data_IF_052756801055
#
_entry.id   IF_052756801055
#
_cell.length_a   1.000
_cell.length_b   1.000
_cell.length_c   1.000
_cell.angle_alpha   90.00
_cell.angle_beta   90.00
_cell.angle_gamma   90.00
#
_symmetry.space_group_name_H-M   'P 1'
#
loop_
_entity.id
_entity.type
_entity.pdbx_description
1 polymer ?
#
# COMPACT_ATOMS: atom_id res chain seq x y z
N UNK A 1 -25.78 -8.77 14.57
CA UNK A 1 -25.29 -8.84 13.70
C UNK A 1 -24.56 -7.70 13.19
N UNK A 2 -23.33 -7.75 12.49
CA UNK A 2 -23.06 -6.24 11.99
C UNK A 2 -23.15 -6.61 10.54
N UNK A 3 -23.92 -5.33 9.67
CA UNK A 3 -24.32 -5.18 8.29
C UNK A 3 -23.06 -4.24 7.88
N UNK A 4 -22.41 -4.50 6.98
CA UNK A 4 -21.05 -4.13 6.61
C UNK A 4 -21.58 -2.94 5.46
N UNK A 5 -22.49 -2.49 5.29
CA UNK A 5 -23.25 -1.54 4.40
C UNK A 5 -23.62 -0.35 5.48
N UNK A 6 -24.71 -0.69 6.24
CA UNK A 6 -25.21 -0.07 7.64
C UNK A 6 -24.70 0.37 8.98
N UNK A 7 -24.31 -0.53 9.02
CA UNK A 7 -23.96 -0.62 10.69
C UNK A 7 -22.61 0.59 10.77
N UNK A 8 -21.98 1.02 11.82
CA UNK A 8 -20.90 1.73 11.92
C UNK A 8 -20.05 0.85 12.45
N UNK A 9 -18.97 1.08 11.34
CA UNK A 9 -17.37 0.33 11.64
C UNK A 9 -16.77 0.94 11.26
N UNK A 10 -16.30 1.85 10.28
CA UNK A 10 -14.81 2.76 10.31
C UNK A 10 -15.01 3.82 11.60
N UNK A 11 -13.95 3.82 11.75
CA UNK A 11 -13.51 4.72 12.91
C UNK A 11 -12.67 6.71 12.00
N UNK A 12 -13.80 7.41 12.54
CA UNK A 12 -12.96 8.30 11.57
C UNK A 12 -13.25 9.92 13.15
N UNK A 13 -12.65 10.71 13.13
CA UNK A 13 -12.73 11.80 13.61
C UNK A 13 -13.72 12.72 12.82
N UNK A 14 -14.54 13.39 13.68
CA UNK A 14 -15.76 14.05 13.26
C UNK A 14 -15.32 15.28 14.25
N UNK A 15 -16.07 16.86 14.31
CA UNK A 15 -16.22 17.62 15.15
C UNK A 15 -16.88 16.82 15.89
N UNK A 16 -16.16 17.13 17.54
CA UNK A 16 -16.26 16.27 18.43
C UNK A 16 -15.73 15.02 19.17
N UNK A 17 -15.10 14.59 18.33
CA UNK A 17 -13.85 13.82 18.56
C UNK A 17 -13.85 12.03 17.77
N UNK A 18 -13.63 10.90 18.66
CA UNK A 18 -13.31 9.73 17.44
C UNK A 18 -14.98 9.23 17.71
N UNK A 19 -15.27 8.60 16.82
CA UNK A 19 -16.53 8.18 16.32
C UNK A 19 -16.58 6.97 15.01
N UNK A 20 -17.47 6.23 15.40
CA UNK A 20 -17.59 4.93 14.23
C UNK A 20 -18.56 5.48 13.01
N UNK A 21 -18.67 5.15 11.97
CA UNK A 21 -19.38 5.40 10.81
C UNK A 21 -19.76 4.35 9.75
N UNK A 22 -21.15 4.46 9.23
CA UNK A 22 -21.39 2.83 8.77
C UNK A 22 -20.72 3.38 7.09
N UNK A 23 -20.55 2.57 6.04
CA UNK A 23 -19.94 3.03 4.65
C UNK A 23 -21.07 4.28 3.56
N UNK A 24 -22.50 3.95 4.49
CA UNK A 24 -23.67 5.23 3.66
C UNK A 24 -23.10 6.62 4.28
N UNK A 25 -22.66 7.08 5.55
CA UNK A 25 -22.43 7.88 6.24
C UNK A 25 -21.11 8.63 6.02
N UNK A 26 -19.95 7.86 6.08
CA UNK A 26 -18.56 7.64 5.17
C UNK A 26 -19.07 8.50 3.73
N UNK A 27 -19.45 7.86 2.77
CA UNK A 27 -19.72 8.30 1.66
C UNK A 27 -20.85 10.08 1.39
N UNK A 28 -21.85 10.52 2.61
CA UNK A 28 -22.50 11.53 2.50
C UNK A 28 -22.26 12.55 2.89
N UNK A 29 -21.42 11.90 4.25
CA UNK A 29 -20.66 12.98 5.41
C UNK A 29 -19.43 13.60 4.85
N UNK A 30 -18.96 15.20 4.70
CA UNK A 30 -17.82 16.09 4.33
C UNK A 30 -17.20 16.04 5.60
N UNK A 31 -15.89 16.16 5.80
CA UNK A 31 -14.98 16.22 6.62
C UNK A 31 -14.79 15.50 7.66
N UNK A 32 -14.87 13.82 7.38
CA UNK A 32 -14.59 12.83 8.15
C UNK A 32 -13.21 12.41 7.79
N UNK A 33 -12.20 12.38 8.64
CA UNK A 33 -10.65 12.26 8.88
C UNK A 33 -11.05 10.46 9.59
N UNK A 34 -10.07 9.67 8.71
CA UNK A 34 -10.33 8.30 8.65
C UNK A 34 -9.11 8.00 10.19
N UNK A 35 -9.52 7.14 11.43
CA UNK A 35 -8.71 6.94 12.13
C UNK A 35 -8.72 5.39 12.29
N UNK A 36 -7.98 5.22 11.05
CA UNK A 36 -8.05 3.60 10.78
C UNK A 36 -6.16 3.42 11.25
N UNK A 37 -6.55 1.88 11.80
CA UNK A 37 -4.50 1.30 11.77
C UNK A 37 -4.16 1.52 10.39
N UNK A 38 -2.75 1.76 10.53
CA UNK A 38 -2.02 1.74 8.52
C UNK A 38 -2.45 0.18 8.23
N UNK A 39 -2.78 -0.98 8.56
CA UNK A 39 -2.58 -2.31 8.32
C UNK A 39 -4.53 -2.30 7.99
N UNK A 40 -5.24 -1.39 8.26
CA UNK A 40 -6.74 -1.34 7.90
C UNK A 40 -7.08 0.01 6.83
N UNK A 41 -6.19 0.91 6.72
CA UNK A 41 -6.31 1.82 5.93
C UNK A 41 -6.93 1.47 4.63
N UNK A 42 -5.93 1.08 4.18
CA UNK A 42 -6.00 0.71 2.51
C UNK A 42 -7.13 -0.62 2.17
N UNK A 43 -7.06 -0.91 3.25
CA UNK A 43 -8.29 -2.63 2.77
C UNK A 43 -9.93 -1.61 2.75
N UNK A 44 -9.64 -0.60 3.69
CA UNK A 44 -11.10 0.00 4.18
C UNK A 44 -11.74 0.79 3.10
N UNK A 45 -10.57 1.65 2.31
CA UNK A 45 -10.29 2.25 1.60
C UNK A 45 -10.78 1.26 0.08
N UNK A 46 -10.30 0.51 0.05
CA UNK A 46 -10.66 -0.75 -1.60
C UNK A 46 -12.07 -1.00 -1.31
N UNK A 47 -12.48 -1.07 0.23
CA UNK A 47 -13.60 -0.96 0.20
C UNK A 47 -14.61 -0.29 -0.20
N UNK A 48 -14.34 0.90 0.12
CA UNK A 48 -15.36 1.46 -0.11
C UNK A 48 -15.47 2.07 -1.55
N UNK A 49 -14.24 2.10 -2.30
CA UNK A 49 -13.98 2.11 -3.88
C UNK A 49 -14.40 0.65 -4.50
N UNK A 50 -14.29 -0.03 -4.27
CA UNK A 50 -15.01 -1.08 -4.95
C UNK A 50 -16.60 -0.77 -4.70
N UNK A 51 -17.30 -0.83 -3.67
CA UNK A 51 -19.00 -0.22 -3.79
C UNK A 51 -19.24 0.87 -4.56
N UNK A 52 -18.59 2.03 -4.92
CA UNK A 52 -18.61 3.08 -5.39
C UNK A 52 -18.48 2.16 -6.98
N UNK A 53 -17.42 2.00 -7.32
CA UNK A 53 -17.14 1.44 -8.64
C UNK A 53 -17.99 0.40 -9.26
N UNK A 54 -18.64 -0.18 -8.38
CA UNK A 54 -20.15 -1.44 -8.61
C UNK A 54 -21.18 -0.98 -9.01
N UNK A 55 -21.32 0.17 -8.15
CA UNK A 55 -22.66 0.90 -8.19
C UNK A 55 -22.85 1.51 -9.37
N UNK A 56 -21.72 2.69 -9.65
CA UNK A 56 -21.40 3.54 -10.89
C UNK A 56 -20.86 2.59 -12.16
N UNK A 57 -21.16 1.32 -11.68
CA UNK A 57 -20.35 0.60 -13.36
C UNK A 57 -21.44 1.34 -14.81
N UNK A 58 -20.28 1.80 -15.93
CA UNK A 58 -21.11 1.88 -17.04
C UNK A 58 -21.27 3.12 -17.02
N UNK A 59 -21.40 4.36 -16.01
CA UNK A 59 -21.41 5.69 -16.00
C UNK A 59 -20.40 6.62 -16.20
N UNK A 60 -19.95 8.22 -16.38
CA UNK A 60 -18.96 8.60 -16.63
C UNK A 60 -18.53 9.01 -15.54
N UNK A 61 -16.98 8.66 -15.36
CA UNK A 61 -16.28 8.27 -14.09
C UNK A 61 -15.96 9.63 -13.54
N UNK A 62 -15.93 10.55 -14.34
CA UNK A 62 -15.67 12.14 -13.86
C UNK A 62 -16.60 12.50 -13.82
N UNK A 63 -17.70 12.52 -14.30
CA UNK A 63 -19.33 12.86 -13.51
C UNK A 63 -19.59 12.17 -12.29
N UNK A 64 -19.41 11.05 -11.75
CA UNK A 64 -19.28 10.44 -10.72
C UNK A 64 -18.04 11.28 -9.75
N UNK A 65 -17.50 11.77 -9.87
CA UNK A 65 -16.13 11.96 -9.42
C UNK A 65 -16.59 13.18 -8.57
N UNK A 66 -17.26 13.93 -9.49
CA UNK A 66 -18.28 15.25 -9.01
C UNK A 66 -19.38 15.15 -8.28
N UNK A 67 -20.12 14.17 -8.22
CA UNK A 67 -21.25 14.28 -7.47
C UNK A 67 -21.07 14.47 -6.09
N UNK A 68 -22.35 15.08 -5.56
CA UNK A 68 -22.54 14.83 -3.98
C UNK A 68 -22.51 13.35 -3.10
N UNK A 69 -21.79 14.20 -2.18
CA UNK A 69 -21.74 12.60 -1.03
C UNK A 69 -22.95 12.09 -0.74
N UNK A 70 -23.71 12.65 -0.51
CA UNK A 70 -25.34 12.06 -0.11
C UNK A 70 -25.87 11.25 -1.49
N UNK A 71 -25.62 11.77 -3.12
CA UNK A 71 -26.45 10.97 -4.32
C UNK A 71 -24.94 9.63 -4.47
N UNK A 72 -23.84 9.69 -3.95
CA UNK A 72 -22.59 8.84 -4.23
C UNK A 72 -23.81 7.50 -2.97
N UNK A 73 -23.93 8.17 -1.70
CA UNK A 73 -24.70 7.27 -0.67
C UNK A 73 -25.69 6.27 -1.32
N UNK A 74 -26.81 7.41 -1.53
CA UNK A 74 -27.86 7.12 -1.87
C UNK A 74 -28.23 5.95 -3.40
N UNK A 75 -27.09 5.96 -4.42
CA UNK A 75 -27.05 4.74 -5.02
C UNK A 75 -26.15 3.76 -4.72
N UNK A 76 -25.77 3.84 -4.17
CA UNK A 76 -24.75 2.57 -3.26
C UNK A 76 -26.28 1.88 -2.36
N UNK A 77 -26.92 2.66 -1.60
CA UNK A 77 -27.89 1.97 -0.79
C UNK A 77 -29.01 1.52 -2.00
N UNK A 78 -29.20 2.21 -2.84
CA UNK A 78 -29.94 1.63 -3.62
C UNK A 78 -29.72 0.32 -4.21
N UNK A 79 -28.57 0.10 -5.05
CA UNK A 79 -27.79 -1.06 -5.63
C UNK A 79 -28.11 -2.31 -4.77
N UNK A 80 -27.36 -1.86 -3.08
CA UNK A 80 -26.98 -3.08 -2.28
C UNK A 80 -28.01 -3.31 -1.72
N UNK A 81 -29.53 -3.34 -2.10
CA UNK A 81 -30.77 -2.70 -0.90
C UNK A 81 -31.17 -5.05 -1.18
N UNK A 82 -31.42 -5.57 -2.84
CA UNK A 82 -31.17 -6.42 -2.92
C UNK A 82 -29.92 -7.70 -2.71
N UNK A 83 -29.18 -7.09 -1.62
CA UNK A 83 -27.85 -8.06 -1.35
C UNK A 83 -27.78 -7.52 0.02
N UNK A 84 -28.65 -7.04 1.12
CA UNK A 84 -28.23 -6.65 2.28
C UNK A 84 -27.71 -7.88 3.44
N UNK A 85 -28.59 -9.23 3.40
CA UNK A 85 -28.24 -10.20 3.52
C UNK A 85 -26.59 -10.79 3.70
N UNK A 86 -26.38 -10.54 1.94
CA UNK A 86 -24.69 -10.67 1.74
C UNK A 86 -23.92 -9.99 2.43
N UNK A 87 -23.76 -9.35 3.34
CA UNK A 87 -23.08 -8.00 3.43
C UNK A 87 -23.45 -8.42 5.38
N UNK A 88 -24.44 -9.30 5.74
CA UNK A 88 -23.95 -9.84 7.41
C UNK A 88 -22.67 -10.62 7.69
N UNK A 89 -22.22 -9.95 8.46
CA UNK A 89 -21.01 -10.44 8.81
C UNK A 89 -20.74 -11.69 9.48
N UNK A 90 -21.54 -12.38 9.99
CA UNK A 90 -21.81 -13.78 10.46
C UNK A 90 -23.06 -14.61 10.13
N UNK A 91 -23.71 -13.90 8.86
CA UNK A 91 -24.54 -14.24 8.03
C UNK A 91 -24.36 -15.70 7.10
N UNK A 92 -25.30 -16.47 6.78
CA UNK A 92 -25.34 -17.38 5.81
C UNK A 92 -25.13 -17.50 4.07
N UNK A 93 -26.09 -16.22 4.25
CA UNK A 93 -25.84 -15.43 3.20
C UNK A 93 -24.38 -14.75 2.93
N UNK A 94 -23.41 -14.21 3.87
CA UNK A 94 -22.66 -13.64 4.14
C UNK A 94 -21.63 -13.53 2.68
N UNK A 95 -21.19 -12.90 1.82
CA UNK A 95 -20.47 -13.17 0.57
C UNK A 95 -18.83 -13.51 0.55
N UNK A 96 -18.71 -13.47 1.97
CA UNK A 96 -16.73 -14.26 2.09
C UNK A 96 -17.47 -15.52 2.57
N UNK A 97 -18.54 -16.08 2.38
CA UNK A 97 -18.77 -17.58 3.40
C UNK A 97 -18.23 -18.85 2.94
N UNK A 98 -17.65 -19.20 3.76
CA UNK A 98 -17.03 -19.99 3.71
C UNK A 98 -17.47 -21.73 4.28
N UNK A 99 -17.39 -23.04 3.57
CA UNK A 99 -18.32 -24.01 3.91
C UNK A 99 -17.11 -25.05 3.58
N UNK A 100 -17.39 -26.13 4.84
CA UNK A 100 -16.28 -27.39 4.79
C UNK A 100 -15.83 -27.51 6.41
N UNK A 101 -14.95 -28.37 6.61
CA UNK A 101 -14.65 -29.04 7.86
C UNK A 101 -13.02 -28.60 7.87
N UNK A 102 -13.11 -27.02 8.08
CA UNK A 102 -11.47 -26.71 8.70
C UNK A 102 -11.83 -26.32 10.51
N UNK A 103 -10.49 -26.78 10.94
CA UNK A 103 -10.33 -26.35 12.58
C UNK A 103 -10.87 -24.57 12.67
N UNK A 104 -11.70 -24.64 13.52
CA UNK A 104 -11.62 -22.86 14.66
C UNK A 104 -10.37 -22.48 14.81
N UNK A 105 -10.10 -21.39 14.56
CA UNK A 105 -8.86 -20.68 15.15
C UNK A 105 -9.30 -19.60 15.86
N UNK A 106 -8.28 -18.81 16.88
CA UNK A 106 -8.47 -17.20 17.30
C UNK A 106 -8.98 -16.55 16.81
N UNK A 107 -9.30 -15.32 17.39
CA UNK A 107 -9.52 -14.10 16.39
C UNK A 107 -7.93 -13.33 15.68
N UNK A 108 -6.59 -14.02 16.13
CA UNK A 108 -5.60 -13.71 16.12
C UNK A 108 -5.24 -14.07 14.66
N UNK A 109 -6.31 -15.72 13.94
CA UNK A 109 -5.78 -15.78 12.41
C UNK A 109 -6.39 -14.80 11.77
N UNK A 110 -7.06 -13.92 12.21
CA UNK A 110 -7.40 -12.58 11.23
C UNK A 110 -6.55 -11.39 11.52
N UNK A 111 -5.43 -11.46 11.99
CA UNK A 111 -4.34 -10.69 12.10
C UNK A 111 -2.95 -10.86 12.19
N UNK A 112 -2.72 -10.90 10.81
CA UNK A 112 -1.62 -11.30 10.57
C UNK A 112 -0.15 -10.12 11.24
N UNK A 113 -0.42 -9.59 11.36
CA UNK A 113 0.45 -7.85 12.54
C UNK A 113 0.49 -8.65 13.94
N UNK A 114 -0.74 -9.60 14.34
CA UNK A 114 -0.61 -10.42 16.01
C UNK A 114 0.63 -11.62 15.68
N UNK A 115 1.34 -11.61 17.16
CA UNK A 115 2.25 -12.53 17.16
C UNK A 115 1.31 -14.00 17.01
N UNK A 116 1.16 -14.73 16.03
CA UNK A 116 1.13 -16.44 16.34
C UNK A 116 1.82 -16.84 17.77
N UNK A 117 0.55 -18.14 18.16
CA UNK A 117 0.91 -18.74 19.16
C UNK A 117 2.25 -19.99 18.35
N UNK A 118 2.73 -19.92 17.47
CA UNK A 118 3.46 -20.75 16.83
C UNK A 118 4.57 -21.12 17.01
N UNK A 119 5.90 -20.01 17.73
CA UNK A 119 7.24 -19.95 18.11
C UNK A 119 7.82 -19.17 17.08
N UNK A 120 7.05 -18.67 16.22
CA UNK A 120 7.66 -17.61 15.23
C UNK A 120 7.45 -16.03 15.84
N UNK A 121 8.47 -14.97 16.25
CA UNK A 121 8.27 -13.97 16.41
C UNK A 121 7.79 -13.17 15.42
N UNK A 122 6.29 -12.61 15.60
CA UNK A 122 6.45 -11.33 14.97
C UNK A 122 7.01 -10.41 15.03
N UNK A 123 7.62 -9.66 14.27
CA UNK A 123 8.51 -8.47 14.18
C UNK A 123 8.30 -7.12 14.94
N UNK A 124 6.75 -7.21 14.67
CA UNK A 124 6.32 -6.01 16.09
C UNK A 124 6.02 -6.68 17.19
N UNK A 125 7.08 -6.58 18.46
CA UNK A 125 7.04 -6.65 19.50
C UNK A 125 5.71 -6.63 20.36
N UNK A 126 5.37 -7.87 20.57
CA UNK A 126 4.57 -7.32 21.85
C UNK A 126 4.65 -6.44 22.74
N UNK A 127 3.86 -5.24 23.60
CA UNK A 127 3.70 -4.76 24.30
C UNK A 127 4.44 -5.93 25.88
N UNK A 128 5.27 -5.78 26.32
CA UNK A 128 5.78 -6.00 27.60
C UNK A 128 4.40 -6.13 28.59
N UNK A 129 4.11 -7.61 28.78
CA UNK A 129 2.63 -7.19 29.84
C UNK A 129 1.77 -8.46 28.43
N UNK A 130 1.48 -9.39 28.54
CA UNK A 130 0.86 -10.81 27.30
C UNK A 130 -0.37 -9.79 27.71
N UNK A 131 -0.66 -9.40 26.81
CA UNK A 131 -2.41 -9.28 26.56
C UNK A 131 -3.55 -10.61 26.91
N UNK A 132 -4.03 -10.78 27.57
CA UNK A 132 -5.32 -11.84 27.13
C UNK A 132 -5.49 -12.38 26.04
N UNK A 133 -6.08 -13.18 25.57
CA UNK A 133 -7.10 -13.25 23.93
C UNK A 133 -6.99 -12.36 23.40
N UNK A 134 -7.35 -12.37 22.29
CA UNK A 134 -7.52 -10.96 21.23
C UNK A 134 -8.89 -10.79 21.65
N UNK A 135 -9.62 -9.70 21.30
CA UNK A 135 -10.71 -9.59 21.53
C UNK A 135 -11.16 -8.59 20.60
N UNK A 136 -12.21 -9.33 19.56
CA UNK A 136 -12.45 -7.81 18.52
C UNK A 136 -13.77 -7.91 18.43
N UNK A 137 -14.54 -6.83 18.74
CA UNK A 137 -15.88 -6.25 18.35
C UNK A 137 -16.26 -6.55 17.07
N UNK A 138 -17.56 -6.85 16.65
CA UNK A 138 -18.30 -6.89 15.28
C UNK A 138 -17.17 -5.57 14.27
N UNK A 139 -17.05 -4.57 14.74
CA UNK A 139 -16.52 -3.42 13.58
C UNK A 139 -14.98 -4.10 13.56
N UNK A 140 -14.07 -4.24 14.97
CA UNK A 140 -12.94 -4.53 14.55
C UNK A 140 -12.91 -5.43 13.97
N UNK A 141 -13.50 -7.10 14.40
CA UNK A 141 -14.08 -7.87 12.90
C UNK A 141 -13.62 -7.37 11.58
N UNK A 142 -15.16 -7.07 11.19
CA UNK A 142 -15.11 -6.38 10.47
C UNK A 142 -13.65 -5.63 9.57
N UNK A 143 -13.19 -4.83 10.06
CA UNK A 143 -11.47 -4.34 10.08
C UNK A 143 -10.34 -5.23 9.54
N UNK A 144 -10.45 -6.15 10.33
CA UNK A 144 -9.12 -7.14 10.23
C UNK A 144 -9.55 -8.25 9.40
N UNK A 145 -10.92 -8.24 8.91
CA UNK A 145 -11.27 -9.08 7.84
C UNK A 145 -10.87 -8.74 6.52
N UNK A 146 -11.19 -7.57 6.46
CA UNK A 146 -11.05 -6.94 4.82
C UNK A 146 -9.21 -6.51 5.06
N UNK A 147 -8.54 -6.60 6.09
CA UNK A 147 -7.34 -5.96 6.20
C UNK A 147 -6.74 -8.04 6.07
N UNK A 148 -6.74 -9.06 6.69
CA UNK A 148 -6.66 -10.66 6.21
C UNK A 148 -7.19 -10.54 4.68
N UNK A 149 -7.87 -10.45 3.76
CA UNK A 149 -8.60 -10.35 2.51
C UNK A 149 -7.12 -9.96 1.86
N UNK A 150 -6.68 -8.65 2.12
CA UNK A 150 -6.01 -7.89 1.33
C UNK A 150 -4.57 -8.15 1.41
N UNK A 151 -4.00 -9.16 2.99
CA UNK A 151 -2.45 -8.86 3.01
C UNK A 151 -2.12 -10.55 3.28
N UNK A 152 -2.96 -11.19 3.42
CA UNK A 152 -3.21 -12.58 4.03
C UNK A 152 -1.53 -13.25 3.18
N UNK A 153 -0.58 -13.47 3.73
CA UNK A 153 0.75 -14.34 2.89
C UNK A 153 0.07 -15.70 2.69
N UNK A 154 0.77 -16.08 1.69
CA UNK A 154 1.05 -17.64 0.92
C UNK A 154 1.14 -18.50 2.29
N UNK A 155 -0.11 -19.53 2.63
CA UNK A 155 -0.22 -20.40 3.52
C UNK A 155 -0.09 -22.05 3.13
N UNK A 156 0.46 -22.37 3.67
CA UNK A 156 0.40 -23.92 3.12
C UNK A 156 -0.90 -24.81 3.90
N UNK A 157 -1.41 -25.10 3.26
CA UNK A 157 -2.97 -25.41 3.82
C UNK A 157 -3.07 -26.93 3.82
N UNK A 158 -1.57 -27.95 4.52
CA UNK A 158 -1.38 -29.08 4.26
C UNK A 158 -2.95 -30.08 4.35
N UNK A 159 -3.71 -29.79 5.85
CA UNK A 159 -4.64 -30.19 6.45
C UNK A 159 -6.25 -29.96 5.59
N UNK A 160 -6.06 -29.81 4.18
CA UNK A 160 -7.05 -29.29 3.26
C UNK A 160 -6.87 -30.28 2.12
N UNK A 161 -5.90 -30.44 1.92
CA UNK A 161 -5.53 -31.54 0.70
C UNK A 161 -5.22 -29.93 -0.75
N UNK A 162 -4.86 -28.73 -0.11
CA UNK A 162 -4.59 -27.36 -1.34
C UNK A 162 -3.15 -27.18 -0.53
N UNK A 163 -2.40 -27.65 -1.77
CA UNK A 163 -0.93 -27.32 -1.79
C UNK A 163 -0.28 -25.98 -1.30
N UNK A 164 -0.79 -24.90 -1.71
CA UNK A 164 -0.85 -23.74 -1.70
C UNK A 164 -1.69 -22.85 -1.59
N UNK A 165 -2.36 -21.39 -0.54
CA UNK A 165 -3.30 -20.43 -1.24
C UNK A 165 -2.32 -19.57 -2.19
N UNK A 166 -2.30 -18.59 -2.61
CA UNK A 166 -1.79 -17.78 -3.39
C UNK A 166 -2.04 -16.56 -2.56
N UNK A 167 -0.64 -15.70 -2.58
CA UNK A 167 -0.36 -14.18 -1.85
C UNK A 167 -2.02 -13.63 -2.45
N UNK A 168 -2.32 -12.85 -0.65
CA UNK A 168 -3.55 -11.60 -1.20
C UNK A 168 -2.74 -10.59 -1.95
N UNK A 169 -3.51 -9.95 -2.76
CA UNK A 169 -3.19 -8.75 -3.55
C UNK A 169 -2.15 -7.77 -2.97
N UNK A 170 -2.26 -7.34 -1.69
CA UNK A 170 -0.75 -6.37 -1.41
C UNK A 170 -0.17 -7.19 -0.29
N UNK A 171 0.01 -8.25 -0.13
CA UNK A 171 1.25 -9.00 0.55
C UNK A 171 2.49 -8.51 -0.34
N UNK A 172 2.75 -8.13 -1.57
CA UNK A 172 3.69 -8.27 -2.61
C UNK A 172 3.35 -6.34 -2.85
N UNK A 173 4.50 -5.31 -3.59
CA UNK A 173 4.59 -4.34 -4.03
C UNK A 173 4.51 -3.21 -2.76
N UNK A 174 4.21 -1.91 -3.34
CA UNK A 174 4.08 -0.64 -3.03
C UNK A 174 2.50 -0.17 -3.46
N UNK A 175 1.74 0.16 -2.92
CA UNK A 175 0.19 0.71 -3.11
C UNK A 175 0.48 1.96 -2.40
N UNK A 176 -0.29 2.52 -3.83
CA UNK A 176 -0.52 4.73 -3.87
C UNK A 176 -2.11 4.37 -3.75
N UNK A 177 -2.40 5.50 -3.32
CA UNK A 177 -3.42 6.37 -3.02
C UNK A 177 -3.73 7.77 -3.25
N UNK A 178 -4.22 8.57 -3.57
CA UNK A 178 -4.71 9.73 -3.36
C UNK A 178 -4.71 10.39 -2.29
N UNK A 179 -4.34 11.30 -0.93
CA UNK A 179 -5.21 11.45 0.05
C UNK A 179 -5.39 12.75 0.03
N UNK A 180 -6.50 13.00 0.14
CA UNK A 180 -7.28 14.18 0.10
C UNK A 180 -7.76 14.71 1.58
N UNK A 181 -8.59 15.57 1.48
CA UNK A 181 -8.19 16.77 3.12
C UNK A 181 -9.26 15.80 3.91
N UNK A 182 -10.02 14.99 3.27
CA UNK A 182 -10.75 14.23 4.43
C UNK A 182 -11.49 13.24 3.23
N UNK A 183 -12.16 11.90 4.02
CA UNK A 183 -12.62 10.62 3.25
C UNK A 183 -13.39 10.62 1.92
N UNK A 184 -14.20 11.80 1.78
CA UNK A 184 -15.15 11.70 0.48
C UNK A 184 -14.24 12.58 -0.39
N UNK A 185 -13.20 12.76 -0.06
CA UNK A 185 -12.36 13.84 -1.18
C UNK A 185 -11.24 12.48 -1.87
N UNK A 186 -10.50 11.68 -0.59
CA UNK A 186 -10.02 10.08 -0.90
C UNK A 186 -10.62 9.98 -1.77
N UNK A 187 -12.06 9.34 -1.84
CA UNK A 187 -12.69 8.33 -2.01
C UNK A 187 -12.90 8.82 -3.67
N UNK A 188 -13.08 10.35 -3.69
CA UNK A 188 -12.72 10.61 -5.16
C UNK A 188 -11.87 11.04 -6.51
N UNK A 189 -11.13 11.31 -5.45
CA UNK A 189 -9.52 11.59 -6.11
C UNK A 189 -9.18 9.88 -6.57
N UNK A 190 -9.35 9.02 -5.61
CA UNK A 190 -8.63 7.63 -6.35
C UNK A 190 -10.01 6.65 -7.01
N UNK A 191 -11.58 6.98 -6.98
CA UNK A 191 -12.35 6.77 -7.95
C UNK A 191 -12.09 6.23 -9.19
N UNK A 192 -12.11 4.92 -9.60
CA UNK A 192 -12.26 4.69 -10.93
C UNK A 192 -14.04 4.00 -11.24
N UNK A 193 -14.28 3.93 -12.50
CA UNK A 193 -16.08 3.52 -12.64
C UNK A 193 -15.48 2.71 -14.24
N UNK A 194 -15.57 1.30 -14.07
CA UNK A 194 -15.26 0.46 -14.82
C UNK A 194 -16.86 0.26 -15.67
N UNK A 195 -16.53 -0.33 -17.19
CA UNK A 195 -17.96 -0.35 -18.45
C UNK A 195 -18.54 -1.70 -17.74
N UNK A 196 -18.07 -2.51 -16.59
CA UNK A 196 -18.36 -3.44 -15.86
C UNK A 196 -17.78 -3.76 -14.97
N UNK A 197 -18.67 -4.09 -13.49
CA UNK A 197 -17.68 -5.11 -12.49
C UNK A 197 -18.34 -5.87 -11.65
N UNK A 198 -18.40 -7.31 -11.91
CA UNK A 198 -18.87 -8.40 -11.30
C UNK A 198 -18.31 -8.19 -9.49
N UNK A 199 -19.59 -8.27 -8.79
CA UNK A 199 -18.96 -8.46 -7.42
C UNK A 199 -19.29 -9.85 -6.77
N UNK A 200 -18.15 -10.13 -5.37
CA UNK A 200 -18.37 -11.55 -5.08
C UNK A 200 -20.13 -11.76 -3.97
N UNK A 201 -20.72 -10.49 -4.24
CA UNK A 201 -22.26 -10.80 -3.39
C UNK A 201 -22.92 -10.83 -4.63
N UNK A 202 -22.96 -10.90 -5.88
CA UNK A 202 -23.43 -11.44 -7.27
C UNK A 202 -22.81 -12.79 -7.42
N UNK A 203 -21.70 -12.91 -7.69
CA UNK A 203 -21.00 -14.65 -7.45
C UNK A 203 -20.04 -14.37 -6.56
N UNK A 204 -19.78 -15.94 -6.08
CA UNK A 204 -18.85 -16.77 -5.45
C UNK A 204 -17.44 -16.49 -6.36
N UNK A 205 -17.73 -16.46 -7.26
CA UNK A 205 -16.01 -16.35 -8.41
C UNK A 205 -16.60 -15.10 -9.30
N UNK A 206 -16.21 -14.00 -8.92
CA UNK A 206 -16.64 -13.06 -10.23
C UNK A 206 -15.55 -13.02 -10.81
N UNK A 207 -16.06 -12.68 -12.26
CA UNK A 207 -14.73 -12.52 -13.18
C UNK A 207 -13.62 -11.14 -13.18
N UNK A 208 -12.34 -11.74 -13.19
CA UNK A 208 -11.40 -10.98 -12.78
C UNK A 208 -11.14 -9.63 -13.52
N UNK A 209 -10.61 -8.89 -12.87
CA UNK A 209 -10.92 -7.43 -13.40
C UNK A 209 -9.76 -6.71 -12.47
N UNK A 210 -8.93 -5.85 -12.81
CA UNK A 210 -7.78 -4.72 -12.17
C UNK A 210 -8.82 -4.57 -10.80
N UNK A 211 -9.56 -3.72 -10.79
CA UNK A 211 -10.58 -3.08 -9.87
C UNK A 211 -11.25 -3.82 -8.71
N UNK A 212 -11.66 -5.65 -9.40
CA UNK A 212 -12.11 -6.98 -8.67
C UNK A 212 -10.60 -6.97 -7.62
N UNK A 213 -9.56 -6.83 -8.25
CA UNK A 213 -8.60 -7.12 -6.56
C UNK A 213 -8.71 -6.20 -5.42
N UNK A 214 -9.69 -5.39 -5.48
CA UNK A 214 -9.94 -4.38 -4.20
C UNK A 214 -10.64 -5.17 -3.42
N UNK A 215 -11.35 -5.94 -3.65
CA UNK A 215 -12.54 -7.18 -2.84
C UNK A 215 -12.53 -8.30 -3.05
N UNK A 216 -11.27 -8.80 -3.78
CA UNK A 216 -11.07 -10.01 -4.43
C UNK A 216 -10.96 -11.62 -3.47
N UNK A 217 -12.04 -12.42 -3.47
CA UNK A 217 -12.50 -13.44 -2.50
C UNK A 217 -11.28 -14.35 -2.46
N UNK A 218 -10.31 -14.12 -2.41
CA UNK A 218 -8.80 -15.54 -2.20
C UNK A 218 -9.26 -16.27 -1.35
N UNK A 219 -9.87 -15.92 -0.06
CA UNK A 219 -10.25 -16.19 1.14
C UNK A 219 -11.65 -16.51 1.47
N UNK A 220 -11.89 -16.70 2.40
CA UNK A 220 -13.32 -17.41 2.37
C UNK A 220 -13.03 -17.77 4.24
N UNK A 221 -15.04 -17.21 4.72
CA UNK A 221 -14.67 -17.18 6.19
C UNK A 221 -15.54 -17.42 6.94
N UNK A 222 -15.91 -18.41 8.08
CA UNK A 222 -16.88 -18.68 8.64
C UNK A 222 -16.58 -17.95 10.38
N UNK A 223 -17.07 -16.75 10.80
CA UNK A 223 -17.32 -16.04 11.95
C UNK A 223 -18.10 -17.23 13.25
N UNK A 224 -17.66 -16.75 14.63
CA UNK A 224 -18.64 -16.91 14.96
C UNK A 224 -18.39 -16.12 16.65
N UNK A 225 -19.20 -15.40 16.85
CA UNK A 225 -19.21 -13.93 18.05
C UNK A 225 -19.66 -14.62 19.14
N UNK A 226 -19.48 -14.19 20.33
CA UNK A 226 -20.12 -14.55 21.73
C UNK A 226 -20.10 -13.38 22.57
N UNK A 227 -21.00 -12.92 23.27
CA UNK A 227 -20.73 -11.81 24.39
C UNK A 227 -20.04 -10.87 23.44
N UNK A 228 -20.59 -10.31 22.37
CA UNK A 228 -20.62 -9.21 21.86
C UNK A 228 -18.75 -8.97 21.07
N UNK A 229 -18.20 -10.54 21.00
CA UNK A 229 -16.71 -10.50 20.66
C UNK A 229 -16.43 -11.86 19.40
N UNK A 230 -15.75 -11.44 18.43
CA UNK A 230 -15.79 -12.47 17.54
C UNK A 230 -14.85 -13.50 18.64
N UNK A 231 -15.25 -14.67 18.64
CA UNK A 231 -14.79 -15.91 19.67
C UNK A 231 -13.78 -16.81 18.66
N UNK A 232 -14.44 -17.21 17.70
CA UNK A 232 -13.98 -17.97 16.78
C UNK A 232 -13.88 -17.82 15.38
N UNK A 233 -12.59 -18.29 14.44
CA UNK A 233 -12.76 -18.18 13.08
C UNK A 233 -11.96 -18.87 12.02
N UNK A 234 -12.99 -19.29 10.75
CA UNK A 234 -12.65 -20.67 10.27
C UNK A 234 -12.27 -19.58 8.64
N UNK A 235 -10.52 -20.36 8.19
CA UNK A 235 -10.22 -19.07 6.91
C UNK A 235 -10.66 -20.47 6.44
N UNK A 236 -11.10 -20.22 4.68
CA UNK A 236 -10.97 -21.47 3.77
C UNK A 236 -10.09 -20.80 2.38
N UNK A 237 -9.76 -21.41 1.87
CA UNK A 237 -8.93 -21.56 0.30
C UNK A 237 -10.11 -20.62 -0.31
N UNK A 238 -10.26 -19.47 -1.14
CA UNK A 238 -11.01 -18.85 -1.98
C UNK A 238 -10.42 -18.76 -3.56
N UNK A 239 -10.80 -17.74 -4.20
CA UNK A 239 -10.28 -18.08 -5.67
C UNK A 239 -9.11 -17.62 -6.15
N UNK A 240 -8.31 -18.10 -7.02
CA UNK A 240 -6.94 -17.80 -6.53
C UNK A 240 -6.56 -16.28 -7.53
N UNK A 241 -5.78 -15.54 -6.50
CA UNK A 241 -5.46 -14.31 -6.73
C UNK A 241 -5.52 -14.44 -8.89
N UNK A 242 -5.69 -13.08 -9.63
CA UNK A 242 -5.35 -13.23 -10.82
C UNK A 242 -4.10 -11.87 -11.25
N UNK A 243 -3.21 -12.38 -11.99
CA UNK A 243 -2.34 -11.68 -12.63
C UNK A 243 -2.55 -10.88 -13.46
N UNK A 244 -3.41 -9.59 -12.77
CA UNK A 244 -3.76 -8.32 -13.28
C UNK A 244 -2.84 -7.03 -12.90
N UNK A 245 -2.83 -6.06 -13.49
CA UNK A 245 -2.07 -4.81 -12.50
C UNK A 245 -3.07 -4.58 -11.61
N UNK A 246 -2.89 -4.14 -10.66
CA UNK A 246 -3.59 -3.08 -9.20
C UNK A 246 -3.50 -1.56 -9.73
N UNK A 247 -4.43 -1.43 -10.26
CA UNK A 247 -4.58 0.56 -10.24
C UNK A 247 -3.82 0.88 -9.05
N UNK A 248 -3.48 0.35 -7.74
CA UNK A 248 -3.17 1.16 -6.77
C UNK A 248 -1.58 1.27 -6.78
N UNK A 249 -1.14 -0.01 -7.57
CA UNK A 249 0.41 -0.41 -7.59
C UNK A 249 1.38 0.38 -9.36
N UNK A 250 2.21 0.60 -8.88
CA UNK A 250 3.22 1.08 -9.94
C UNK A 250 4.10 0.18 -10.62
N UNK A 251 3.88 0.18 -11.73
CA UNK A 251 4.35 -1.10 -12.47
C UNK A 251 5.86 -0.15 -13.61
N UNK A 252 6.61 -1.35 -13.95
CA UNK A 252 7.66 -1.41 -15.15
C UNK A 252 7.70 -2.41 -15.98
N UNK A 253 7.87 -2.30 -17.12
CA UNK A 253 7.99 -3.32 -18.19
C UNK A 253 9.38 -3.67 -18.16
N UNK A 254 9.40 -4.59 -18.45
CA UNK A 254 10.97 -5.44 -18.61
C UNK A 254 10.62 -6.80 -19.55
N UNK A 255 11.45 -6.71 -20.53
CA UNK A 255 11.35 -8.18 -21.35
C UNK A 255 9.58 -8.61 -21.29
N UNK A 256 9.03 -7.77 -21.46
CA UNK A 256 7.54 -8.13 -21.64
C UNK A 256 6.74 -8.90 -20.57
N UNK A 257 7.34 -8.46 -19.24
CA UNK A 257 6.82 -8.36 -17.82
C UNK A 257 6.61 -7.38 -17.13
N UNK A 258 5.55 -7.16 -16.85
CA UNK A 258 5.33 -6.15 -15.83
C UNK A 258 5.50 -6.32 -14.76
N UNK A 259 6.37 -5.32 -14.01
CA UNK A 259 7.38 -5.88 -12.25
C UNK A 259 6.43 -4.71 -11.43
N UNK A 260 6.51 -5.07 -10.20
CA UNK A 260 5.52 -4.30 -9.62
C UNK A 260 6.60 -3.77 -9.11
N UNK A 261 6.50 -2.39 -8.33
CA UNK A 261 7.81 -1.67 -7.16
C UNK A 261 7.02 -2.07 -6.23
N UNK A 262 8.40 -2.53 -5.59
CA UNK A 262 8.82 -3.63 -4.31
C UNK A 262 9.43 -2.84 -3.54
N UNK A 263 9.16 -2.75 -1.85
CA UNK A 263 9.79 -2.68 -0.53
C UNK A 263 10.72 -4.01 -0.35
N UNK A 264 11.68 -3.77 0.43
CA UNK A 264 12.67 -4.72 0.80
C UNK A 264 12.63 -4.46 2.31
N UNK A 265 12.99 -5.98 3.01
CA UNK A 265 13.67 -5.47 4.43
C UNK A 265 14.47 -4.60 4.65
N UNK A 266 14.40 -3.71 5.82
CA UNK A 266 15.65 -2.73 5.84
C UNK A 266 15.37 -1.20 5.55
N UNK A 267 14.54 -1.33 4.28
CA UNK A 267 13.82 -0.31 3.14
C UNK A 267 13.01 0.46 4.18
N UNK A 268 13.30 2.48 3.97
CA UNK A 268 12.18 3.10 4.29
C UNK A 268 11.44 3.52 2.63
N UNK A 269 9.89 4.12 2.85
CA UNK A 269 9.34 4.46 2.06
C UNK A 269 10.33 5.64 1.41
N UNK A 270 10.61 6.64 1.86
CA UNK A 270 11.17 7.83 1.56
C UNK A 270 12.50 7.42 0.74
N UNK A 271 13.38 6.64 1.48
CA UNK A 271 14.90 6.66 0.95
C UNK A 271 15.29 5.46 0.01
N UNK A 272 14.37 4.33 -0.36
CA UNK A 272 14.43 3.59 -0.83
C UNK A 272 13.48 3.46 -2.14
N UNK A 273 11.85 3.45 -1.62
CA UNK A 273 10.79 3.65 -2.31
C UNK A 273 10.65 4.38 -3.74
N UNK A 274 10.93 5.58 -2.81
CA UNK A 274 10.58 6.84 -3.73
C UNK A 274 11.91 7.10 -4.62
N UNK A 275 12.66 7.16 -4.55
CA UNK A 275 13.58 7.21 -5.73
C UNK A 275 13.98 6.12 -6.77
N UNK A 276 13.34 5.11 -6.45
CA UNK A 276 13.03 4.22 -7.49
C UNK A 276 11.79 3.91 -7.85
N UNK A 277 10.63 5.04 -7.66
CA UNK A 277 9.26 5.36 -8.18
C UNK A 277 9.54 6.26 -9.50
N UNK A 278 10.35 6.92 -9.95
CA UNK A 278 10.46 7.33 -10.96
C UNK A 278 11.16 6.83 -12.45
N UNK A 279 11.53 5.51 -11.96
CA UNK A 279 11.52 4.47 -13.40
C UNK A 279 10.19 3.42 -13.50
N UNK A 280 8.97 3.98 -12.55
CA UNK A 280 8.10 3.17 -12.86
C UNK A 280 6.75 3.97 -13.47
N UNK A 281 6.14 3.20 -14.15
CA UNK A 281 4.66 4.10 -14.61
C UNK A 281 4.12 4.64 -13.67
N UNK A 282 3.49 5.69 -13.43
CA UNK A 282 2.80 5.95 -12.09
C UNK A 282 1.45 5.18 -11.75
N UNK A 283 0.87 4.56 -10.25
CA UNK A 283 -0.25 4.20 -10.03
C UNK A 283 -1.34 4.46 -10.77
N UNK A 284 -2.37 4.00 -11.81
CA UNK A 284 -3.44 4.34 -12.19
C UNK A 284 -4.34 5.74 -11.30
N UNK A 285 -4.47 5.27 -9.92
CA UNK A 285 -5.50 6.67 -9.17
C UNK A 285 -4.52 7.90 -8.87
N UNK A 286 -3.31 7.66 -9.16
CA UNK A 286 -2.37 9.15 -9.20
C UNK A 286 -2.67 9.63 -10.59
N UNK A 287 -2.91 9.19 -11.47
CA UNK A 287 -2.95 9.85 -12.85
C UNK A 287 -3.98 10.29 -12.62
N UNK A 288 -5.19 9.62 -11.81
CA UNK A 288 -6.61 10.03 -12.09
C UNK A 288 -6.55 11.45 -10.64
N UNK A 289 -5.67 11.21 -9.65
CA UNK A 289 -5.95 12.34 -8.87
C UNK A 289 -4.86 13.41 -9.38
N UNK A 290 -4.27 13.36 -10.41
CA UNK A 290 -3.81 14.64 -10.58
C UNK A 290 -4.35 15.24 -11.87
N UNK A 291 -5.59 14.23 -12.49
CA UNK A 291 -6.45 15.44 -13.33
C UNK A 291 -7.48 15.82 -12.61
N UNK A 292 -7.88 15.68 -11.65
CA UNK A 292 -9.06 15.88 -10.24
C UNK A 292 -8.35 17.28 -9.71
N UNK A 293 -7.08 17.53 -9.19
CA UNK A 293 -6.74 18.08 -8.61
C UNK A 293 -7.39 19.33 -8.33
N UNK A 294 -7.36 20.64 -9.56
CA UNK A 294 -8.22 21.22 -9.72
C UNK A 294 -9.79 21.45 -9.13
N UNK A 295 -10.17 20.82 -9.31
CA UNK A 295 -11.23 20.37 -8.81
C UNK A 295 -11.78 19.89 -7.61
N UNK A 296 -10.99 19.23 -6.85
CA UNK A 296 -11.10 18.14 -5.87
C UNK A 296 -10.38 19.01 -4.57
N UNK A 297 -9.30 19.77 -5.02
CA UNK A 297 -8.55 20.37 -4.43
C UNK A 297 -7.06 19.69 -4.24
N UNK A 298 -6.22 19.91 -3.23
CA UNK A 298 -4.53 19.43 -3.11
C UNK A 298 -5.17 18.11 -2.58
N UNK A 299 -3.81 17.43 -3.32
CA UNK A 299 -4.25 15.95 -2.25
C UNK A 299 -2.19 15.60 -2.11
N UNK A 300 -2.36 14.55 -1.04
CA UNK A 300 -0.76 13.83 -1.20
C UNK A 300 -0.82 12.63 -1.73
N UNK A 301 -0.02 12.10 -1.81
CA UNK A 301 0.08 10.58 -2.21
C UNK A 301 0.39 9.62 -1.27
N UNK A 302 -0.30 8.69 -0.81
CA UNK A 302 -0.23 7.69 0.52
C UNK A 302 0.29 6.98 -0.06
N UNK A 303 1.52 5.67 0.36
CA UNK A 303 2.08 5.11 0.13
C UNK A 303 2.19 3.96 1.16
N UNK A 304 1.71 2.25 1.06
CA UNK A 304 1.54 1.48 1.43
C UNK A 304 2.36 0.04 1.53
N UNK A 305 2.85 -0.53 1.86
CA UNK A 305 3.53 -1.39 1.87
C UNK A 305 3.86 -2.55 2.79
N UNK A 306 3.44 -4.11 2.14
CA UNK A 306 3.61 -4.98 3.48
C UNK A 306 5.31 -5.86 2.79
N UNK A 307 6.08 -5.66 3.90
CA UNK A 307 7.35 -6.57 3.62
C UNK A 307 7.52 -7.88 4.11
N UNK A 308 7.50 -9.07 3.53
CA UNK A 308 7.07 -10.12 4.11
C UNK A 308 8.30 -11.17 3.45
N UNK A 309 8.64 -12.01 4.08
CA UNK A 309 9.66 -13.11 3.90
C UNK A 309 8.69 -14.22 3.78
N UNK A 310 8.90 -14.92 2.92
CA UNK A 310 8.07 -16.19 2.34
C UNK A 310 6.47 -16.16 2.99
N UNK A 311 6.56 -16.55 4.09
CA UNK A 311 4.99 -16.72 4.51
C UNK A 311 4.68 -16.10 6.02
N UNK A 312 5.83 -14.84 6.57
CA UNK A 312 6.36 -14.29 7.38
C UNK A 312 5.79 -12.48 7.38
N UNK A 313 5.10 -11.95 7.43
CA UNK A 313 5.30 -10.53 7.67
C UNK A 313 6.81 -10.19 8.25
N UNK A 314 7.45 -9.02 7.71
CA UNK A 314 8.35 -8.71 8.71
C UNK A 314 8.28 -7.23 8.67
N UNK A 315 7.31 -6.53 7.88
CA UNK A 315 7.02 -5.30 8.59
C UNK A 315 5.71 -4.50 7.50
N UNK A 316 5.02 -3.38 8.22
CA UNK A 316 4.16 -2.77 7.03
C UNK A 316 4.83 -1.17 7.05
N UNK A 317 5.05 -0.91 5.90
CA UNK A 317 5.65 0.54 5.87
C UNK A 317 4.50 1.34 5.18
N UNK A 318 4.52 2.51 5.91
CA UNK A 318 2.96 3.77 5.45
C UNK A 318 4.23 5.04 5.27
N UNK A 319 3.91 5.65 4.45
CA UNK A 319 4.13 7.12 4.34
C UNK A 319 3.13 7.77 3.13
N UNK A 320 3.28 9.33 3.88
CA UNK A 320 2.66 10.08 2.52
C UNK A 320 3.89 10.83 2.09
N UNK A 321 3.51 11.18 0.70
CA UNK A 321 4.46 12.01 0.17
C UNK A 321 3.52 13.09 -0.41
N UNK A 322 4.63 14.30 -0.99
CA UNK A 322 3.88 15.15 -1.96
C UNK A 322 2.95 14.59 -3.18
N UNK A 323 1.89 14.94 -3.59
CA UNK A 323 1.29 15.04 -4.95
C UNK A 323 2.34 14.42 -6.30
N UNK A 324 3.20 13.88 -6.30
CA UNK A 324 4.44 13.48 -7.26
C UNK A 324 4.34 13.69 -8.97
N UNK A 325 2.86 13.06 -9.11
CA UNK A 325 2.28 13.11 -10.28
C UNK A 325 1.05 15.10 -10.75
N UNK A 326 1.61 15.93 -9.71
CA UNK A 326 0.84 16.95 -10.16
C UNK A 326 1.41 17.37 -10.63
N UNK A 327 1.53 18.33 -11.65
CA UNK A 327 2.28 19.39 -12.69
C UNK A 327 3.23 20.43 -11.40
N UNK A 328 2.64 20.85 -10.53
CA UNK A 328 3.43 21.50 -9.53
C UNK A 328 4.52 20.99 -8.85
N UNK A 329 4.20 19.56 -8.56
CA UNK A 329 5.04 17.98 -8.00
C UNK A 329 6.54 18.21 -8.75
N UNK A 330 6.13 17.71 -10.10
CA UNK A 330 6.74 16.87 -11.23
C UNK A 330 8.34 16.81 -10.92
N UNK A 331 9.02 18.38 -10.77
CA UNK A 331 10.15 18.24 -10.42
C UNK A 331 10.70 17.46 -9.78
N UNK A 332 10.08 16.61 -8.60
CA UNK A 332 10.61 15.81 -7.45
C UNK A 332 10.57 14.53 -8.00
N UNK A 333 9.79 14.16 -8.54
CA UNK A 333 10.17 12.85 -9.45
C UNK A 333 11.45 12.58 -9.96
N UNK A 334 12.09 13.85 -11.24
CA UNK A 334 13.28 14.13 -11.40
C UNK A 334 14.47 14.04 -10.58
N UNK A 335 14.06 14.83 -9.40
CA UNK A 335 14.88 14.83 -8.02
C UNK A 335 15.52 13.52 -7.77
N UNK A 336 14.63 12.51 -7.94
CA UNK A 336 14.15 11.24 -7.25
C UNK A 336 15.17 10.40 -8.24
N UNK A 337 15.03 10.33 -9.28
CA UNK A 337 15.67 9.75 -10.43
C UNK A 337 16.99 10.18 -10.27
N UNK A 338 17.14 11.43 -10.65
CA UNK A 338 18.67 12.09 -10.28
C UNK A 338 19.26 11.28 -9.16
N UNK A 339 18.82 10.94 -7.20
CA UNK A 339 18.93 11.21 -7.07
C UNK A 339 19.14 9.38 -6.67
N UNK A 340 18.37 8.43 -7.30
CA UNK A 340 18.36 7.01 -7.48
C UNK A 340 19.80 6.52 -8.46
N UNK A 341 19.95 7.57 -9.84
CA UNK A 341 20.96 7.46 -10.33
C UNK A 341 22.68 7.54 -9.75
N UNK A 342 22.62 8.93 -8.97
CA UNK A 342 23.38 9.25 -8.27
C UNK A 342 23.85 7.72 -7.00
N UNK A 343 22.95 6.69 -6.51
CA UNK A 343 23.16 5.71 -5.70
C UNK A 343 23.76 4.57 -6.58
N UNK A 344 23.59 4.91 -7.55
CA UNK A 344 23.83 3.57 -8.75
C UNK A 344 25.39 3.99 -8.68
N UNK A 345 25.89 5.28 -8.91
CA UNK A 345 27.45 5.81 -9.16
C UNK A 345 28.38 5.07 -7.89
N UNK A 346 27.46 5.64 -6.60
CA UNK A 346 28.05 5.05 -5.50
C UNK A 346 28.28 3.45 -4.97
N UNK A 347 27.12 2.79 -5.62
CA UNK A 347 27.19 1.60 -6.03
C UNK A 347 28.74 0.89 -6.61
N UNK A 348 28.48 1.19 -7.93
CA UNK A 348 29.34 1.29 -8.89
C UNK A 348 31.33 1.36 -7.90
N UNK A 349 31.04 2.86 -7.31
CA UNK A 349 32.49 2.92 -6.68
C UNK A 349 32.68 1.38 -5.56
N UNK A 350 31.74 1.54 -4.50
CA UNK A 350 31.42 0.42 -3.81
C UNK A 350 32.21 -1.21 -4.55
N UNK A 351 31.52 -1.39 -5.41
CA UNK A 351 31.96 -2.29 -6.00
C UNK A 351 33.22 -2.41 -6.67
N UNK A 352 34.23 -1.56 -6.75
CA UNK A 352 35.14 -1.47 -7.19
C UNK A 352 36.55 -1.40 -6.30
N UNK A 353 36.20 -1.25 -5.05
CA UNK A 353 36.94 -1.17 -3.78
C UNK A 353 37.07 -2.89 -2.87
N UNK A 354 35.83 -3.51 -3.36
CA UNK A 354 35.80 -4.24 -2.18
C UNK A 354 35.40 -6.06 -2.99
N UNK A 355 36.38 -7.07 -2.44
CA UNK A 355 36.06 -8.78 -2.14
C UNK A 355 34.48 -9.04 -2.45
N UNK A 356 33.78 -8.13 -1.39
CA UNK A 356 32.46 -8.26 -1.27
C UNK A 356 31.49 -7.66 -1.76
N UNK A 357 31.72 -7.20 -3.52
CA UNK A 357 30.44 -6.74 -4.24
C UNK A 357 29.50 -6.25 -3.44
N UNK A 358 28.00 -6.84 -3.21
CA UNK A 358 27.18 -6.43 -2.71
C UNK A 358 27.18 -5.24 -1.53
N UNK A 359 28.07 -6.00 -0.58
CA UNK A 359 28.19 -5.58 0.98
C UNK A 359 28.74 -4.29 0.88
N UNK A 360 29.81 -4.16 -0.20
CA UNK A 360 30.71 -2.51 -0.33
C UNK A 360 29.72 -1.74 -1.23
N UNK A 361 28.79 -2.11 -1.62
CA UNK A 361 28.21 -1.43 -3.07
C UNK A 361 26.64 -0.85 -1.48
N UNK A 362 26.67 -1.75 -0.84
CA UNK A 362 25.22 -1.18 0.44
C UNK A 362 25.87 -0.38 1.17
N UNK A 363 27.38 -0.39 1.66
CA UNK A 363 28.07 0.70 2.51
C UNK A 363 28.15 1.76 2.22
N UNK A 364 28.88 1.66 0.31
CA UNK A 364 28.65 3.27 -0.39
C UNK A 364 27.15 3.99 -0.18
N UNK A 365 26.42 3.26 -0.93
CA UNK A 365 24.88 3.93 -1.07
C UNK A 365 24.09 3.88 -0.64
N UNK A 366 23.97 2.98 0.66
CA UNK A 366 22.83 3.15 1.50
C UNK A 366 22.67 4.43 2.80
N UNK A 367 23.79 4.95 3.33
CA UNK A 367 23.74 6.15 3.72
C UNK A 367 23.42 7.26 3.09
N UNK A 368 23.86 7.43 1.72
CA UNK A 368 22.95 8.36 0.45
C UNK A 368 21.58 8.46 0.59
N UNK A 369 21.23 7.63 0.40
CA UNK A 369 19.93 6.68 -0.16
C UNK A 369 18.99 6.97 1.34
N UNK A 370 19.32 7.17 2.59
CA UNK A 370 19.01 7.59 3.68
C UNK A 370 18.53 9.04 3.64
N UNK A 371 19.25 9.84 3.28
CA UNK A 371 19.28 11.16 3.46
C UNK A 371 18.37 12.01 2.22
N UNK A 372 18.73 11.12 0.81
CA UNK A 372 18.52 11.75 -0.26
C UNK A 372 16.83 11.69 -0.27
N UNK A 373 15.98 10.97 0.13
CA UNK A 373 15.02 10.88 0.00
C UNK A 373 14.15 12.12 0.92
N UNK A 374 14.89 12.66 2.32
CA UNK A 374 14.04 13.97 2.93
C UNK A 374 14.43 15.23 1.89
N UNK A 375 15.63 15.49 1.43
CA UNK A 375 16.15 16.36 0.77
C UNK A 375 15.10 16.57 -0.76
N UNK A 376 14.73 15.49 -1.23
CA UNK A 376 13.54 15.54 -2.72
C UNK A 376 12.81 16.16 -1.89
N UNK A 377 12.13 15.72 -0.49
CA UNK A 377 10.75 16.18 -0.24
C UNK A 377 10.16 16.98 0.00
N UNK A 378 11.70 17.51 0.79
CA UNK A 378 11.88 19.24 1.57
C UNK A 378 12.13 20.21 0.23
N UNK A 379 12.68 20.17 -1.04
CA UNK A 379 13.47 20.54 -1.71
C UNK A 379 12.04 22.09 -2.22
N UNK A 380 12.07 23.20 -2.97
CA UNK A 380 11.41 24.20 -2.46
C UNK A 380 11.33 24.12 -4.46
N UNK A 381 12.33 23.66 -5.04
CA UNK A 381 12.64 23.83 -6.39
C UNK A 381 13.34 23.13 -6.85
N UNK A 382 13.41 22.81 -8.92
CA UNK A 382 14.78 21.64 -9.06
C UNK A 382 15.95 21.92 -8.98
N UNK A 383 15.96 23.34 -9.19
CA UNK A 383 17.86 23.69 -8.74
C UNK A 383 18.11 23.52 -7.87
N UNK A 384 17.58 23.97 -6.70
CA UNK A 384 17.90 23.95 -4.86
C UNK A 384 17.98 22.19 -4.96
N UNK A 385 17.03 21.96 -5.51
CA UNK A 385 17.34 20.10 -5.21
C UNK A 385 18.20 19.34 -5.70
N UNK A 386 19.02 19.88 -6.96
CA UNK A 386 19.87 19.22 -7.72
C UNK A 386 21.16 19.79 -7.00
N UNK A 387 21.21 20.54 -6.52
CA UNK A 387 22.73 21.34 -5.67
C UNK A 387 22.40 20.68 -4.47
N UNK A 388 21.60 20.36 -3.56
CA UNK A 388 20.94 19.74 -2.49
C UNK A 388 21.59 18.06 -2.74
N UNK A 389 21.32 17.74 -3.81
CA UNK A 389 21.39 16.28 -4.11
C UNK A 389 23.29 16.00 -4.85
N UNK A 390 23.65 17.20 -5.23
CA UNK A 390 25.28 17.06 -5.33
C UNK A 390 26.16 17.32 -4.03
N UNK A 391 25.70 18.04 -3.36
CA UNK A 391 26.16 18.37 -1.71
C UNK A 391 26.08 16.99 -1.07
N UNK A 392 25.10 15.93 -1.30
CA UNK A 392 25.03 14.91 -0.14
C UNK A 392 25.79 13.94 -1.01
N UNK A 393 25.98 13.69 -2.30
CA UNK A 393 26.55 12.75 -2.98
C UNK A 393 28.17 12.96 -2.77
N UNK A 394 28.03 14.53 -3.08
CA UNK A 394 30.06 14.66 -2.46
C UNK A 394 30.76 13.83 -1.29
N UNK A 395 28.98 14.58 -0.13
CA UNK A 395 29.66 14.23 1.50
C UNK A 395 29.93 12.92 1.37
N UNK A 396 28.51 12.02 1.07
CA UNK A 396 29.02 10.52 0.76
C UNK A 396 30.16 10.01 0.21
N UNK A 397 30.24 10.59 -1.16
CA UNK A 397 31.38 9.49 -2.03
C UNK A 397 32.54 9.92 -0.83
N UNK A 398 32.62 11.07 -0.33
CA UNK A 398 34.43 11.71 0.42
C UNK A 398 34.57 10.87 1.91
N UNK A 399 33.35 10.92 2.65
CA UNK A 399 33.38 9.32 3.82
C UNK A 399 34.03 7.99 3.35
N UNK A 400 33.12 7.47 2.31
CA UNK A 400 33.74 6.29 1.70
C UNK A 400 35.10 6.02 1.49
N UNK A 401 35.38 7.06 0.67
CA UNK A 401 36.77 7.24 -0.01
C UNK A 401 37.68 7.25 0.99
N UNK A 402 37.32 8.31 2.26
CA UNK A 402 38.80 8.47 2.67
C UNK A 402 39.37 8.01 3.89
N UNK A 403 39.26 6.85 4.45
CA UNK A 403 39.29 5.94 5.18
C UNK A 403 40.01 4.77 4.02
N UNK A 404 40.08 5.26 2.71
CA UNK A 404 40.43 3.55 1.49
C UNK A 404 41.81 4.78 1.49
N UNK A 405 41.96 6.00 0.95
CA UNK A 405 42.81 6.77 0.47
C UNK A 405 44.44 6.61 1.32
N UNK A 406 44.56 5.83 2.54
CA UNK A 406 45.93 5.71 3.16
C UNK A 406 45.96 4.40 2.97
N UNK A 407 45.74 3.41 2.19
CA UNK A 407 45.54 1.65 1.76
C UNK A 407 45.71 2.06 -0.24
N UNK A 408 44.80 2.48 -0.58
CA UNK A 408 44.78 2.38 -2.50
C UNK A 408 44.52 3.58 -2.74
N UNK A 409 45.54 4.95 -2.48
CA UNK A 409 45.54 6.19 -2.96
C UNK A 409 45.16 6.27 -4.28
N UNK A 410 45.95 5.48 -5.27
CA UNK A 410 45.35 5.85 -6.50
C UNK A 410 43.86 5.07 -7.20
N UNK A 411 43.74 3.93 -6.50
CA UNK A 411 42.79 3.76 -6.89
C UNK A 411 41.10 4.74 -6.31
N UNK A 412 41.34 5.40 -5.17
CA UNK A 412 40.03 5.89 -4.58
C UNK A 412 40.46 7.61 -5.26
N UNK A 413 42.01 7.84 -6.23
CA UNK A 413 41.45 9.41 -7.30
C UNK A 413 40.49 9.53 -7.93
N UNK A 414 40.95 7.83 -8.57
CA UNK A 414 40.28 7.49 -9.73
C UNK A 414 39.00 7.23 -10.15
N UNK A 415 38.51 6.59 -8.64
CA UNK A 415 36.69 6.00 -8.67
C UNK A 415 36.20 7.79 -8.05
N UNK A 416 37.48 8.59 -7.11
CA UNK A 416 36.64 9.84 -7.04
C UNK A 416 35.83 11.10 -8.56
N UNK A 417 37.70 10.57 -9.50
CA UNK A 417 37.39 11.46 -10.68
C UNK A 417 36.23 10.65 -11.47
N UNK A 418 35.84 9.51 -11.60
CA UNK A 418 34.92 9.19 -12.45
C UNK A 418 33.63 9.17 -11.80
N UNK A 419 33.34 9.14 -10.76
CA UNK A 419 32.43 9.14 -9.87
C UNK A 419 31.90 10.84 -10.11
N UNK A 420 32.25 11.83 -9.61
CA UNK A 420 32.29 13.06 -9.82
C UNK A 420 31.48 13.72 -10.81
N UNK A 421 32.66 13.12 -12.23
CA UNK A 421 32.16 12.95 -13.87
C UNK A 421 31.13 12.75 -13.78
N UNK A 422 30.55 11.25 -13.25
CA UNK A 422 28.76 10.69 -13.68
C UNK A 422 28.27 11.61 -13.29
N UNK A 423 27.88 12.16 -11.61
CA UNK A 423 27.34 13.19 -10.88
C UNK A 423 26.64 14.48 -11.51
N UNK A 424 28.11 15.16 -12.63
CA UNK A 424 28.03 16.56 -13.02
C UNK A 424 26.56 15.80 -14.30
N UNK A 425 27.38 14.95 -14.58
CA UNK A 425 26.22 14.55 -16.18
C UNK A 425 24.87 13.89 -15.46
N UNK A 426 24.67 13.66 -14.47
CA UNK A 426 23.47 13.12 -13.80
C UNK A 426 22.40 14.57 -13.57
N UNK A 427 23.11 15.10 -13.32
CA UNK A 427 22.87 16.41 -12.66
C UNK A 427 22.51 18.29 -13.61
N UNK A 428 23.01 17.75 -15.05
CA UNK A 428 23.17 18.81 -16.13
C UNK A 428 23.92 19.55 -15.83
N UNK A 429 25.10 19.40 -15.05
CA UNK A 429 26.10 20.73 -14.56
C UNK A 429 27.15 20.64 -16.05
N UNK A 430 27.01 21.65 -16.91
CA UNK A 430 28.42 21.23 -18.13
C UNK A 430 29.40 21.24 -17.66
N UNK A 431 30.31 20.54 -18.42
CA UNK A 431 31.37 20.07 -18.21
C UNK A 431 32.54 21.15 -17.89
#
# INVERSE_FOLDING_TARGET
MLNLIRDPWIPVFKKGGLTEVSPLEALATPGLVPALHPYEELPVLRFLLFLLAWAFQGEDEEEVALLPGEELALRVEERTKDFLEAFGLDGDAFFLRGEGDVPWEGPEALRPDWPSRGGEPALLARPRGTPGPLRLTPAEAARALLAHLAYDTQKLYNKLGVKSLPASPLTQGVAFYALGRDLATTLRLNLAVPPRLEAPWERPAPKASPLGLYLHPGRRYALRFAGGHLEAVRVYPGSPVPSLPDPMKAYREEGGTLLELRAREGESLGGAVLPRLARYAPPQVAEKAALREDLLGPYALRAVAQVADQARLVALLSGTFPALNSPRERFRLHLAEAAWELAEVLKGVGKGFGEGGDLEAGRASGPFLFEVGRAVLEAEGEEEGRKTLLFLFLRHLEAYLAPRLKRRPRAVLEAERWAKGRAKRILGGEA
#
